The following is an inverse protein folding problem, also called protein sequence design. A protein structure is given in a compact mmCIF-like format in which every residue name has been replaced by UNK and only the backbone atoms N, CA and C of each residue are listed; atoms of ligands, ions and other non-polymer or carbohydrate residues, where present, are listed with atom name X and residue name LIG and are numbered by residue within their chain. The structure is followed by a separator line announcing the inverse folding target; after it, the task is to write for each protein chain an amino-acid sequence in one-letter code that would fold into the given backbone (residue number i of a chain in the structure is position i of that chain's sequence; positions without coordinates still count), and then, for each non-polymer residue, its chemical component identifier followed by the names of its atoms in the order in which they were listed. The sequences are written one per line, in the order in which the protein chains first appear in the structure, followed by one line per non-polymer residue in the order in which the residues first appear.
data_IF_064137688655
#
_entry.id   IF_064137688655
#
_cell.length_a   1.000
_cell.length_b   1.000
_cell.length_c   1.000
_cell.angle_alpha   90.00
_cell.angle_beta   90.00
_cell.angle_gamma   90.00
#
_symmetry.space_group_name_H-M   'P 1'
#
loop_
_entity.id
_entity.type
_entity.pdbx_description
1 polymer ?
#
# COMPACT_ATOMS: atom_id res chain seq x y z
N UNK A 1 27.69 -62.64 -18.65
CA UNK A 1 26.61 -62.55 -18.62
C UNK A 1 26.56 -61.38 -17.45
N UNK A 2 27.76 -61.68 -16.03
CA UNK A 2 27.49 -60.50 -15.19
C UNK A 2 28.29 -58.98 -15.85
N UNK A 3 28.69 -58.91 -16.35
CA UNK A 3 29.32 -57.52 -16.73
C UNK A 3 27.93 -56.94 -17.70
N UNK A 4 27.18 -57.47 -18.58
CA UNK A 4 25.97 -57.06 -19.34
C UNK A 4 25.12 -56.27 -18.44
N UNK A 5 24.97 -57.49 -17.66
CA UNK A 5 24.21 -57.24 -16.05
C UNK A 5 24.63 -55.32 -15.67
N UNK A 6 25.67 -55.24 -15.44
CA UNK A 6 26.10 -54.07 -14.73
C UNK A 6 26.14 -52.60 -15.69
N UNK A 7 26.37 -52.98 -17.02
CA UNK A 7 26.19 -52.16 -17.72
C UNK A 7 24.82 -51.63 -17.96
N UNK A 8 23.79 -52.50 -18.06
CA UNK A 8 22.38 -52.28 -18.05
C UNK A 8 22.24 -51.33 -16.47
N UNK A 9 22.62 -51.37 -15.49
CA UNK A 9 22.07 -51.18 -14.55
C UNK A 9 22.63 -49.52 -14.02
N UNK A 10 24.08 -48.99 -14.54
CA UNK A 10 24.73 -48.36 -14.91
C UNK A 10 23.54 -47.05 -15.84
N UNK A 11 22.94 -47.80 -16.83
CA UNK A 11 22.19 -46.38 -18.18
C UNK A 11 20.76 -46.49 -17.22
N UNK A 12 20.73 -47.32 -16.67
CA UNK A 12 18.92 -47.33 -16.07
C UNK A 12 19.55 -46.01 -14.96
N UNK A 13 20.35 -45.73 -14.22
CA UNK A 13 20.83 -44.46 -12.94
C UNK A 13 21.10 -43.50 -13.74
N UNK A 14 21.42 -43.37 -14.90
CA UNK A 14 22.13 -42.19 -16.06
C UNK A 14 20.81 -41.55 -15.81
N UNK A 15 19.33 -42.19 -16.42
CA UNK A 15 18.11 -41.42 -16.52
C UNK A 15 17.48 -40.94 -15.15
N UNK A 16 18.65 -40.67 -13.82
CA UNK A 16 17.93 -39.88 -13.18
C UNK A 16 17.64 -37.95 -13.25
N UNK A 17 16.36 -37.89 -14.11
CA UNK A 17 15.67 -36.12 -14.20
C UNK A 17 16.77 -35.32 -12.73
N UNK A 18 17.35 -34.55 -12.91
CA UNK A 18 17.92 -33.84 -12.45
C UNK A 18 16.36 -32.71 -12.11
N UNK A 19 16.20 -32.16 -11.17
CA UNK A 19 15.20 -31.24 -11.05
C UNK A 19 15.90 -29.79 -10.62
N UNK A 20 16.19 -28.84 -11.46
CA UNK A 20 16.40 -27.74 -11.23
C UNK A 20 15.86 -26.84 -10.20
N UNK A 21 16.06 -27.31 -9.17
CA UNK A 21 15.25 -26.12 -8.19
C UNK A 21 15.18 -24.44 -8.79
N UNK A 22 13.95 -24.49 -9.41
CA UNK A 22 13.25 -23.02 -9.68
C UNK A 22 13.43 -22.41 -8.37
N UNK A 23 14.88 -20.67 -8.62
CA UNK A 23 14.36 -20.39 -6.99
C UNK A 23 13.00 -19.30 -7.98
N UNK A 24 12.22 -19.30 -6.30
CA UNK A 24 11.23 -18.47 -6.56
C UNK A 24 11.26 -17.10 -5.97
N UNK A 25 10.82 -16.17 -6.35
CA UNK A 25 10.85 -14.61 -5.22
C UNK A 25 9.54 -14.71 -5.21
N UNK A 26 8.97 -15.32 -4.39
CA UNK A 26 7.28 -15.17 -3.43
C UNK A 26 7.14 -14.11 -2.75
N UNK A 27 8.48 -13.53 -2.07
CA UNK A 27 8.21 -12.32 -1.51
C UNK A 27 9.37 -11.33 -1.33
N UNK A 28 9.28 -10.43 -1.52
CA UNK A 28 9.96 -9.47 -1.85
C UNK A 28 10.08 -7.96 -1.48
N UNK A 29 10.84 -6.96 -0.53
CA UNK A 29 10.28 -5.74 0.28
C UNK A 29 11.23 -4.65 -0.46
N UNK A 30 10.68 -3.45 -0.82
CA UNK A 30 11.62 -2.35 -1.70
C UNK A 30 12.47 -2.12 -0.19
N UNK A 31 13.90 -1.76 -0.62
CA UNK A 31 14.81 -0.48 0.58
C UNK A 31 15.82 0.71 0.03
N UNK A 32 15.52 0.94 0.49
CA UNK A 32 17.26 2.62 0.25
C UNK A 32 17.90 1.54 -0.34
N UNK A 33 18.64 2.76 -1.53
CA UNK A 33 20.61 1.65 -1.84
C UNK A 33 21.41 2.56 -1.07
N UNK A 34 22.00 1.46 -0.31
CA UNK A 34 23.04 2.37 0.43
C UNK A 34 24.45 2.67 -0.47
N UNK A 35 24.32 2.53 -2.45
CA UNK A 35 25.05 2.50 -2.97
C UNK A 35 24.73 3.81 -3.73
N UNK A 36 23.71 4.32 -3.67
CA UNK A 36 23.31 5.35 -4.29
C UNK A 36 21.78 6.31 -4.11
N UNK A 37 21.92 7.50 -3.89
CA UNK A 37 21.19 8.24 -3.29
C UNK A 37 19.98 8.61 -3.87
N UNK A 38 19.78 7.56 -5.11
CA UNK A 38 18.43 7.95 -6.61
C UNK A 38 17.97 7.11 -6.80
N UNK A 39 18.15 5.69 -6.01
CA UNK A 39 18.10 4.38 -6.52
C UNK A 39 16.99 3.72 -5.16
N UNK A 40 16.63 2.84 -5.19
CA UNK A 40 16.10 1.66 -4.48
C UNK A 40 16.28 0.32 -4.43
N UNK A 41 16.57 -0.41 -3.44
CA UNK A 41 17.23 -1.70 -3.67
C UNK A 41 15.70 -2.87 -3.31
N UNK A 42 15.67 -3.70 -4.62
CA UNK A 42 14.53 -4.78 -4.56
C UNK A 42 15.31 -6.22 -2.99
N UNK A 43 14.75 -6.80 -2.46
CA UNK A 43 15.11 -7.38 -1.45
C UNK A 43 14.47 -8.37 -1.72
N UNK A 44 14.98 -9.99 -2.14
CA UNK A 44 13.82 -11.38 -1.73
C UNK A 44 13.88 -11.40 -0.66
N UNK A 45 12.53 -11.81 0.53
CA UNK A 45 12.76 -12.10 2.18
C UNK A 45 11.71 -13.15 2.03
N UNK A 46 12.03 -14.40 2.86
CA UNK A 46 11.05 -15.36 3.33
C UNK A 46 9.91 -14.57 4.02
N UNK A 47 9.08 -15.71 4.23
CA UNK A 47 7.61 -15.10 5.32
C UNK A 47 8.05 -14.73 6.57
N UNK A 48 9.10 -14.54 6.95
CA UNK A 48 9.96 -13.68 8.37
C UNK A 48 10.25 -12.41 8.04
N UNK A 49 10.11 -12.08 6.76
CA UNK A 49 11.30 -11.00 6.12
C UNK A 49 12.29 -10.86 6.89
N UNK A 50 12.93 -12.14 6.66
CA UNK A 50 14.80 -12.89 6.28
C UNK A 50 15.37 -12.43 5.26
N UNK A 51 16.30 -11.71 4.43
CA UNK A 51 16.50 -12.13 3.58
C UNK A 51 17.31 -13.52 2.97
N UNK A 52 16.88 -13.64 1.89
CA UNK A 52 16.71 -15.10 1.06
C UNK A 52 18.19 -15.18 0.06
N UNK A 53 19.33 -14.96 0.55
CA UNK A 53 20.68 -15.57 0.53
C UNK A 53 20.99 -16.08 -0.75
N UNK A 54 19.80 -17.74 -0.63
CA UNK A 54 19.56 -18.12 -2.07
C UNK A 54 19.38 -17.83 -2.96
N UNK A 55 18.97 -16.94 -3.45
CA UNK A 55 18.05 -16.07 -4.52
C UNK A 55 19.11 -14.94 -5.32
N UNK A 56 19.79 -15.65 -6.59
CA UNK A 56 21.02 -15.33 -7.12
C UNK A 56 20.63 -15.60 -8.60
N UNK A 57 21.07 -14.57 -9.54
CA UNK A 57 20.44 -14.61 -11.24
C UNK A 57 19.83 -13.02 -11.33
N UNK A 58 18.76 -13.33 -13.13
CA UNK A 58 18.50 -12.49 -13.68
C UNK A 58 16.49 -12.61 -13.08
N UNK A 59 15.69 -12.28 -12.56
CA UNK A 59 14.85 -11.84 -12.69
C UNK A 59 13.61 -11.15 -13.15
N UNK A 60 13.26 -10.95 -13.68
CA UNK A 60 12.12 -9.97 -14.51
C UNK A 60 10.93 -9.99 -13.32
N UNK A 61 11.20 -7.80 -13.24
CA UNK A 61 10.11 -7.64 -12.46
C UNK A 61 9.46 -6.97 -13.59
N UNK A 62 7.87 -6.25 -13.12
CA UNK A 62 7.29 -4.82 -13.59
C UNK A 62 6.67 -3.65 -12.24
N UNK A 63 7.49 -2.76 -12.61
CA UNK A 63 7.83 -1.72 -12.24
C UNK A 63 6.68 -0.46 -12.91
N UNK A 64 6.01 0.46 -11.96
CA UNK A 64 4.44 0.83 -12.03
C UNK A 64 5.11 0.41 -13.78
N UNK A 65 4.42 -1.00 -14.16
CA UNK A 65 3.82 -0.92 -15.55
C UNK A 65 4.58 -1.45 -16.88
N UNK A 66 5.95 -1.00 -16.65
CA UNK A 66 7.25 -1.40 -16.83
C UNK A 66 8.42 -2.68 -16.93
N UNK A 67 8.65 -3.13 -17.60
CA UNK A 67 9.20 -4.85 -17.47
C UNK A 67 10.71 -4.25 -17.45
N UNK A 68 11.46 -5.04 -16.01
CA UNK A 68 12.46 -4.60 -15.91
C UNK A 68 13.33 -5.72 -15.74
N UNK A 69 14.34 -6.24 -16.31
CA UNK A 69 15.30 -7.65 -15.87
C UNK A 69 15.97 -6.73 -14.50
N UNK A 70 16.04 -7.80 -13.78
CA UNK A 70 16.51 -7.22 -12.53
C UNK A 70 17.68 -8.45 -12.41
N UNK A 71 19.09 -7.97 -11.91
CA UNK A 71 19.98 -9.11 -11.10
C UNK A 71 20.01 -8.84 -9.89
N UNK A 72 19.90 -10.07 -9.20
CA UNK A 72 19.62 -10.22 -7.94
C UNK A 72 21.03 -11.05 -7.71
N UNK A 73 21.65 -10.33 -6.80
CA UNK A 73 23.31 -10.77 -6.08
C UNK A 73 22.59 -11.39 -4.49
N UNK A 74 22.89 -12.18 -4.47
CA UNK A 74 22.43 -12.55 -2.64
C UNK A 74 21.22 -12.28 -1.91
N UNK A 75 19.68 -12.21 -2.52
CA UNK A 75 19.10 -11.86 -2.58
C UNK A 75 18.43 -10.49 -2.97
N UNK A 76 19.59 -9.43 -3.36
CA UNK A 76 19.91 -8.20 -3.27
C UNK A 76 19.73 -7.34 -4.80
N UNK A 77 18.59 -6.81 -5.48
CA UNK A 77 19.17 -6.14 -6.38
C UNK A 77 18.74 -4.73 -6.82
N UNK A 78 19.49 -4.12 -7.48
CA UNK A 78 19.58 -2.32 -7.23
C UNK A 78 18.82 -1.84 -8.90
N UNK A 79 17.64 -1.22 -8.63
CA UNK A 79 16.77 -0.93 -9.19
C UNK A 79 17.58 0.63 -9.84
N UNK A 80 18.42 1.08 -10.85
CA UNK A 80 19.64 2.24 -11.80
C UNK A 80 18.24 2.65 -11.93
N UNK A 81 17.09 3.03 -12.44
CA UNK A 81 16.84 4.26 -12.98
C UNK A 81 16.50 5.33 -12.08
N UNK A 82 16.91 6.46 -12.19
CA UNK A 82 16.96 7.51 -11.25
C UNK A 82 15.74 7.78 -10.73
N UNK A 83 15.45 8.11 -9.72
CA UNK A 83 14.17 8.23 -8.77
C UNK A 83 13.89 9.82 -8.50
N UNK A 84 13.64 10.60 -9.45
CA UNK A 84 14.15 12.11 -9.10
C UNK A 84 12.78 13.27 -8.18
N UNK A 85 11.55 12.74 -7.97
CA UNK A 85 11.17 12.76 -7.19
C UNK A 85 10.19 11.54 -6.29
N UNK A 86 9.48 12.28 -5.10
CA UNK A 86 8.79 11.07 -4.83
C UNK A 86 7.59 10.67 -5.43
N UNK A 87 7.12 9.59 -5.47
CA UNK A 87 6.47 8.48 -6.46
C UNK A 87 6.04 7.47 -5.73
N UNK A 88 4.76 7.08 -6.38
CA UNK A 88 4.56 5.60 -6.04
C UNK A 88 5.03 4.88 -6.72
N UNK A 89 5.41 3.68 -6.69
CA UNK A 89 6.43 3.08 -6.90
C UNK A 89 5.50 1.28 -6.63
N UNK A 90 5.02 1.40 -7.75
CA UNK A 90 4.21 -0.62 -7.29
C UNK A 90 4.91 -1.57 -8.08
N UNK A 91 5.69 -2.39 -7.36
CA UNK A 91 6.40 -3.74 -7.85
C UNK A 91 5.85 -5.07 -8.59
N UNK A 92 5.84 -5.50 -9.33
CA UNK A 92 5.22 -6.96 -9.44
C UNK A 92 6.50 -8.14 -9.86
N UNK A 93 6.04 -8.82 -9.25
CA UNK A 93 6.86 -9.88 -10.03
C UNK A 93 6.15 -11.18 -10.19
N UNK A 94 5.83 -12.09 -11.44
CA UNK A 94 4.93 -12.77 -11.67
C UNK A 94 6.14 -14.49 -12.06
N UNK A 95 6.00 -15.62 -11.43
CA UNK A 95 6.75 -16.66 -11.45
C UNK A 95 5.69 -17.78 -11.42
N UNK A 96 6.26 -19.08 -11.34
CA UNK A 96 5.31 -20.19 -11.54
C UNK A 96 4.30 -20.47 -10.02
N UNK A 97 4.38 -19.59 -9.00
CA UNK A 97 3.61 -19.58 -7.57
C UNK A 97 2.78 -18.96 -7.78
N UNK A 98 2.47 -18.08 -9.05
CA UNK A 98 1.44 -16.65 -9.12
C UNK A 98 2.01 -14.98 -9.37
N UNK A 99 1.17 -14.30 -8.89
CA UNK A 99 1.76 -13.16 -9.00
C UNK A 99 1.73 -11.75 -7.73
N UNK A 100 3.04 -11.63 -7.78
CA UNK A 100 3.21 -11.06 -6.14
C UNK A 100 3.76 -9.15 -6.56
N UNK A 101 2.59 -8.69 -5.56
CA UNK A 101 3.06 -7.20 -5.98
C UNK A 101 2.51 -6.62 -5.03
N UNK A 102 3.52 -5.85 -4.60
CA UNK A 102 3.38 -4.56 -3.46
C UNK A 102 3.38 -3.06 -3.68
N UNK A 103 2.91 -1.88 -3.06
CA UNK A 103 3.30 -0.59 -3.63
C UNK A 103 3.69 0.28 -2.28
N UNK A 104 4.82 0.68 -2.95
CA UNK A 104 5.58 1.66 -2.16
C UNK A 104 5.20 3.20 -2.46
N UNK A 105 5.07 4.31 -1.77
CA UNK A 105 5.38 5.62 -1.75
C UNK A 105 6.78 5.70 -1.50
N UNK A 106 7.68 6.26 -2.77
CA UNK A 106 9.18 6.48 -1.94
C UNK A 106 9.26 8.16 -2.16
N UNK A 107 9.37 8.42 -0.61
CA UNK A 107 9.73 9.80 -0.14
C UNK A 107 10.81 10.11 -0.51
N UNK A 108 11.59 11.06 -1.58
CA UNK A 108 12.53 11.76 -1.46
C UNK A 108 12.65 12.60 -0.44
N UNK A 109 14.09 12.52 -0.10
CA UNK A 109 14.30 13.28 1.44
C UNK A 109 15.86 14.09 0.91
N UNK A 110 16.45 14.65 1.59
CA UNK A 110 17.75 15.13 1.27
C UNK A 110 18.91 14.09 1.78
N UNK A 111 19.50 13.52 0.55
CA UNK A 111 20.20 12.74 1.01
C UNK A 111 19.96 11.60 0.65
N UNK A 112 19.02 10.81 0.28
CA UNK A 112 18.73 9.62 0.20
C UNK A 112 16.71 9.15 -0.39
N UNK A 113 16.50 7.95 -0.41
CA UNK A 113 14.78 7.40 -1.17
C UNK A 113 14.56 6.44 0.31
N UNK A 114 13.52 7.14 1.25
CA UNK A 114 12.67 6.59 1.80
C UNK A 114 12.08 5.44 1.54
N UNK A 115 11.56 4.24 1.16
CA UNK A 115 10.38 3.50 0.80
C UNK A 115 9.52 3.49 2.00
N UNK A 116 7.90 3.90 1.64
CA UNK A 116 6.87 3.66 2.63
C UNK A 116 5.71 2.27 1.73
N UNK A 117 5.89 1.34 2.79
CA UNK A 117 5.03 0.45 2.11
C UNK A 117 3.65 1.01 2.35
N UNK A 118 2.86 1.11 1.27
CA UNK A 118 1.09 1.46 1.03
C UNK A 118 0.40 0.40 1.48
N UNK A 119 -0.64 -0.09 2.54
CA UNK A 119 -1.36 -1.37 2.17
C UNK A 119 -2.19 -0.76 1.36
N UNK A 120 -2.73 -2.11 0.80
CA UNK A 120 -3.94 -2.40 -0.23
C UNK A 120 -4.69 -1.55 0.80
N UNK A 121 -5.22 -2.27 1.87
CA UNK A 121 -6.25 -1.75 2.95
C UNK A 121 -6.60 -0.27 2.74
N UNK A 122 -5.32 0.55 2.85
CA UNK A 122 -5.61 2.19 3.22
C UNK A 122 -6.16 3.17 1.64
N UNK A 123 -5.46 2.14 0.74
CA UNK A 123 -6.17 2.53 -0.91
C UNK A 123 -7.61 2.87 -1.09
N UNK A 124 -8.16 1.37 -0.40
CA UNK A 124 -9.93 1.09 -0.59
C UNK A 124 -10.64 1.66 1.31
N UNK A 125 -9.70 1.84 2.02
CA UNK A 125 -10.22 2.53 2.96
C UNK A 125 -10.37 4.13 3.62
N UNK A 126 -9.55 4.89 2.84
CA UNK A 126 -9.49 6.46 2.47
C UNK A 126 -11.58 6.27 2.19
N UNK A 127 -11.20 6.04 0.16
CA UNK A 127 -12.54 6.05 -0.57
C UNK A 127 -13.68 5.48 0.03
N UNK A 128 -13.68 4.68 1.37
CA UNK A 128 -15.00 4.03 1.92
C UNK A 128 -15.47 5.17 2.69
N UNK A 129 -14.15 5.49 3.65
CA UNK A 129 -14.21 6.48 4.80
C UNK A 129 -15.09 7.42 4.57
N UNK A 130 -14.48 8.04 3.48
CA UNK A 130 -14.78 9.42 2.95
C UNK A 130 -16.66 9.23 2.14
N UNK A 131 -17.14 8.32 1.58
CA UNK A 131 -18.20 7.91 1.38
C UNK A 131 -19.18 7.98 2.77
N UNK A 132 -18.50 6.95 3.80
CA UNK A 132 -19.10 7.11 4.72
C UNK A 132 -19.50 8.33 5.33
N UNK A 133 -18.59 9.28 5.48
CA UNK A 133 -18.63 10.19 6.32
C UNK A 133 -19.65 11.08 5.54
N UNK A 134 -19.89 11.39 4.22
CA UNK A 134 -20.90 12.07 4.09
C UNK A 134 -22.17 11.38 3.92
N UNK A 135 -22.26 10.01 3.79
CA UNK A 135 -23.56 9.45 4.20
C UNK A 135 -23.88 9.86 5.79
N UNK A 136 -23.16 9.69 6.43
CA UNK A 136 -23.44 10.39 7.91
C UNK A 136 -24.28 11.72 7.80
N UNK A 137 -23.15 12.64 7.58
CA UNK A 137 -23.50 14.01 7.12
C UNK A 137 -24.78 14.04 6.86
N UNK A 138 -25.68 13.82 5.48
CA UNK A 138 -26.44 13.36 5.44
C UNK A 138 -27.80 13.13 6.17
N UNK A 139 -27.66 12.16 6.66
CA UNK A 139 -28.52 11.70 8.24
C UNK A 139 -28.98 13.05 9.33
N UNK A 140 -27.46 13.89 9.51
CA UNK A 140 -27.36 14.56 10.86
C UNK A 140 -28.33 15.68 10.04
N UNK A 141 -28.20 16.26 8.45
CA UNK A 141 -28.78 17.47 8.73
C UNK A 141 -29.98 17.18 8.29
N UNK A 142 -30.87 16.34 8.29
CA UNK A 142 -31.93 15.76 8.37
C UNK A 142 -32.54 15.74 9.59
N UNK A 143 -31.80 15.53 10.26
CA UNK A 143 -32.13 15.90 12.06
C UNK A 143 -32.10 17.29 12.36
N UNK A 144 -30.96 17.60 12.73
CA UNK A 144 -31.24 18.92 12.51
C UNK A 144 -32.23 20.00 11.84
N UNK A 145 -32.34 19.71 11.04
CA UNK A 145 -33.70 20.39 10.09
C UNK A 145 -35.18 20.31 10.58
N UNK A 146 -34.96 18.83 11.49
CA UNK A 146 -36.36 18.82 12.09
C UNK A 146 -36.58 18.90 13.20
N UNK A 147 -35.08 18.96 13.97
CA UNK A 147 -35.03 19.99 15.69
C UNK A 147 -35.39 21.03 15.46
N UNK A 148 -35.03 21.90 14.47
CA UNK A 148 -35.26 23.39 14.48
C UNK A 148 -36.23 23.76 14.06
N UNK A 149 -36.83 22.90 12.84
CA UNK A 149 -37.99 22.80 12.57
C UNK A 149 -39.31 23.30 14.14
N UNK A 150 -39.15 22.11 14.72
CA UNK A 150 -39.56 21.65 16.02
C UNK A 150 -39.34 23.03 16.88
N UNK A 151 -38.29 23.33 17.29
CA UNK A 151 -37.55 24.69 18.06
C UNK A 151 -38.38 25.92 17.67
N UNK A 152 -38.86 26.25 16.03
CA UNK A 152 -38.89 27.44 15.90
C UNK A 152 -40.60 27.59 16.09
N UNK A 153 -41.30 26.07 15.71
CA UNK A 153 -42.92 26.11 16.17
C UNK A 153 -43.20 26.36 17.52
N UNK A 154 -42.33 25.86 18.58
CA UNK A 154 -42.62 25.65 20.09
C UNK A 154 -42.15 26.94 20.19
N UNK A 155 -41.09 27.86 19.93
CA UNK A 155 -40.87 29.27 20.17
C UNK A 155 -41.92 30.38 20.02
N UNK A 156 -42.64 30.05 18.58
CA UNK A 156 -43.84 31.13 17.96
C UNK A 156 -45.09 30.58 18.94
N UNK A 157 -45.73 28.99 19.07
CA UNK A 157 -46.76 28.88 19.82
C UNK A 157 -46.43 29.44 21.75
N UNK A 158 -45.02 29.72 21.82
CA UNK A 158 -45.26 30.53 23.40
C UNK A 158 -45.44 31.68 23.16
N UNK A 159 -45.31 32.37 22.52
CA UNK A 159 -45.01 33.77 21.56
C UNK A 159 -44.18 34.53 22.05
N UNK A 160 -43.13 33.95 21.53
CA UNK A 160 -41.68 34.55 20.93
C UNK A 160 -41.74 34.57 19.15
N UNK A 161 -41.46 36.08 18.80
CA UNK A 161 -41.65 35.88 17.32
C UNK A 161 -40.67 35.89 16.92
N UNK A 162 -40.35 35.42 15.76
CA UNK A 162 -39.32 35.78 15.11
C UNK A 162 -38.13 36.43 15.09
N UNK A 163 -38.92 37.76 15.23
CA UNK A 163 -38.17 39.27 15.58
C UNK A 163 -38.10 39.30 16.52
N UNK A 164 -38.28 38.96 17.74
CA UNK A 164 -38.16 39.08 19.36
C UNK A 164 -37.38 38.02 19.65
N UNK A 165 -37.02 36.59 19.05
CA UNK A 165 -36.31 35.97 19.24
C UNK A 165 -34.81 36.16 18.58
N UNK A 166 -34.49 36.41 17.52
CA UNK A 166 -33.54 36.95 17.18
C UNK A 166 -32.53 38.11 17.96
N UNK A 167 -33.29 39.05 18.30
CA UNK A 167 -33.24 40.45 19.23
C UNK A 167 -32.59 39.44 20.93
N UNK A 168 -33.29 38.26 21.63
CA UNK A 168 -33.22 37.61 22.18
C UNK A 168 -31.81 37.46 22.32
N UNK A 169 -31.17 36.61 21.45
CA UNK A 169 -29.97 36.34 20.93
C UNK A 169 -29.17 37.25 21.09
N UNK A 170 -29.56 38.59 20.17
CA UNK A 170 -27.98 39.40 20.17
C UNK A 170 -28.12 39.98 21.48
N UNK A 171 -29.29 40.28 22.48
CA UNK A 171 -29.06 40.99 23.39
C UNK A 171 -28.38 39.88 24.72
N UNK A 172 -28.62 38.44 24.50
CA UNK A 172 -27.93 37.62 25.37
C UNK A 172 -26.53 37.57 24.83
N UNK A 173 -25.77 37.55 23.73
CA UNK A 173 -24.49 37.88 23.11
C UNK A 173 -23.81 38.85 23.97
N UNK A 174 -24.95 40.01 23.67
CA UNK A 174 -23.96 41.22 24.34
C UNK A 174 -23.81 41.27 25.89
N UNK A 175 -25.00 40.75 26.71
CA UNK A 175 -24.56 40.68 27.83
C UNK A 175 -23.49 39.64 28.45
N UNK A 176 -23.19 38.98 27.25
CA UNK A 176 -22.04 37.71 27.59
C UNK A 176 -20.76 38.62 27.18
N UNK A 177 -21.02 39.32 26.04
CA UNK A 177 -19.67 39.50 25.30
C UNK A 177 -19.01 41.41 25.74
N UNK A 178 -20.17 41.88 26.03
CA UNK A 178 -20.16 43.68 26.19
C UNK A 178 -20.22 44.36 27.88
N UNK A 179 -20.07 42.88 28.93
CA UNK A 179 -19.54 43.22 30.31
C UNK A 179 -18.58 43.02 30.47
#
# INVERSE_FOLDING_TARGET
MKKIFFVLLLILSANAKLFADVINIDHFIVKENPFAEREVAIVAVDSLENIREDVDGLFSFTINGFEEQMRFEKGTAFYHRKLDKSSFFYVKHINDNGTHAMLYYIYKQDGGLKPIKVSWALLLGIPLGLVLLGYLFKRFIAIILIVFCIFLFFNYQNGLSISTFLESIVNGLKGVFGG
#
